data_IF_757050038491
#
_entry.id   IF_757050038491
#
_cell.length_a   1.000
_cell.length_b   1.000
_cell.length_c   1.000
_cell.angle_alpha   90.00
_cell.angle_beta   90.00
_cell.angle_gamma   90.00
#
_symmetry.space_group_name_H-M   'P 1'
#
loop_
_entity.id
_entity.type
_entity.pdbx_description
1 polymer ?
#
# COMPACT_ATOMS: atom_id res chain seq x y z
N UNK A 1 30.62 2.28 13.85
CA UNK A 1 30.09 2.09 12.70
C UNK A 1 29.29 0.57 12.44
N UNK A 2 28.27 0.86 12.63
CA UNK A 2 26.98 -0.21 12.00
C UNK A 2 26.85 -0.03 10.92
N UNK A 3 27.27 -0.89 10.09
CA UNK A 3 26.45 -0.40 8.58
C UNK A 3 25.07 -0.72 8.46
N UNK A 4 24.09 0.31 8.23
CA UNK A 4 22.81 0.12 8.23
C UNK A 4 22.99 -0.70 6.90
N UNK A 5 22.34 -2.31 6.72
CA UNK A 5 21.80 -2.63 5.82
C UNK A 5 20.51 -2.13 5.59
N UNK A 6 20.82 -1.05 4.58
CA UNK A 6 19.08 -0.73 3.89
C UNK A 6 19.24 -1.61 2.32
N UNK A 7 18.77 -2.83 2.64
CA UNK A 7 18.09 -3.80 1.86
C UNK A 7 17.68 -3.07 0.98
N UNK A 8 17.88 -2.61 -0.12
CA UNK A 8 17.13 -1.99 -1.38
C UNK A 8 16.64 -3.10 -1.51
N UNK A 9 15.09 -2.70 -1.45
CA UNK A 9 14.51 -4.72 -1.48
C UNK A 9 13.15 -4.31 -3.07
N UNK A 10 14.44 -4.30 -4.43
CA UNK A 10 13.99 -4.16 -5.40
C UNK A 10 12.70 -5.50 -5.66
N UNK A 11 11.40 -4.81 -5.54
CA UNK A 11 10.39 -6.44 -5.62
C UNK A 11 10.71 -6.52 -7.10
N UNK A 12 10.97 -7.99 -7.09
CA UNK A 12 10.75 -8.76 -8.58
C UNK A 12 9.26 -8.36 -9.06
N UNK A 13 9.71 -8.43 -10.47
CA UNK A 13 8.42 -8.69 -11.36
C UNK A 13 7.30 -9.97 -10.93
N UNK A 14 8.10 -10.33 -10.49
CA UNK A 14 7.07 -11.77 -10.20
C UNK A 14 6.57 -12.34 -8.42
N UNK A 15 7.00 -10.96 -7.69
CA UNK A 15 6.72 -10.46 -6.61
C UNK A 15 5.52 -9.64 -6.15
N UNK A 16 5.51 -9.04 -7.27
CA UNK A 16 4.35 -7.90 -7.54
C UNK A 16 3.23 -7.86 -7.35
N UNK A 17 2.64 -9.19 -7.50
CA UNK A 17 0.94 -9.79 -7.60
C UNK A 17 0.54 -10.49 -5.89
N UNK A 18 1.97 -10.67 -5.21
CA UNK A 18 2.03 -10.99 -3.92
C UNK A 18 1.75 -9.92 -3.44
N UNK A 19 3.01 -9.13 -3.42
CA UNK A 19 2.39 -7.98 -2.68
C UNK A 19 1.51 -7.19 -2.87
N UNK A 20 0.72 -6.98 -3.86
CA UNK A 20 -0.54 -6.47 -4.20
C UNK A 20 -1.42 -7.33 -3.13
N UNK A 21 -1.54 -8.60 -3.28
CA UNK A 21 -2.45 -9.03 -2.77
C UNK A 21 -1.96 -8.74 -0.89
N UNK A 22 -0.84 -8.77 -0.84
CA UNK A 22 -0.65 -8.27 0.92
C UNK A 22 -1.17 -6.65 1.40
N UNK A 23 -0.97 -5.89 0.39
CA UNK A 23 -1.80 -4.51 0.27
C UNK A 23 -3.57 -4.76 0.58
N UNK A 24 -3.80 -5.27 -0.32
CA UNK A 24 -5.43 -5.82 -0.23
C UNK A 24 -5.81 -6.06 0.97
N UNK A 25 -5.50 -7.57 1.44
CA UNK A 25 -5.50 -8.03 2.77
C UNK A 25 -4.75 -7.11 3.86
N UNK A 26 -4.11 -6.54 4.21
CA UNK A 26 -3.69 -5.71 4.99
C UNK A 26 -4.53 -4.23 5.14
N UNK A 27 -5.20 -3.79 3.63
CA UNK A 27 -6.78 -2.72 3.51
C UNK A 27 -7.40 -3.56 4.49
N UNK A 28 -8.21 -4.73 4.35
CA UNK A 28 -9.25 -5.81 4.58
C UNK A 28 -9.44 -5.65 6.29
N UNK A 29 -7.83 -5.80 6.60
CA UNK A 29 -7.90 -6.14 8.12
C UNK A 29 -8.19 -5.15 9.04
N UNK A 30 -7.08 -4.07 8.56
CA UNK A 30 -7.12 -2.45 9.10
C UNK A 30 -8.98 -2.04 8.91
N UNK A 31 -9.42 -1.76 7.73
CA UNK A 31 -10.89 -1.41 7.64
C UNK A 31 -12.21 -2.03 9.02
N UNK A 32 -11.74 -3.24 9.54
CA UNK A 32 -12.74 -3.61 10.96
C UNK A 32 -12.14 -2.75 12.00
N UNK A 33 -11.00 -2.30 12.35
CA UNK A 33 -10.16 -1.78 12.96
C UNK A 33 -11.61 -0.36 13.31
N UNK A 34 -11.05 -0.12 15.02
CA UNK A 34 -12.36 0.66 15.73
C UNK A 34 -11.55 1.19 16.93
N UNK A 35 -11.04 1.56 17.27
CA UNK A 35 -9.88 1.83 18.26
C UNK A 35 -8.52 1.89 17.89
N UNK A 36 -8.15 3.29 18.56
CA UNK A 36 -6.90 4.17 18.33
C UNK A 36 -6.03 2.91 19.41
N UNK A 37 -4.80 2.21 18.95
CA UNK A 37 -3.78 1.34 19.73
C UNK A 37 -2.90 1.29 19.06
N UNK A 38 -1.38 1.50 19.82
CA UNK A 38 -0.12 1.46 18.90
C UNK A 38 0.01 0.35 18.01
N UNK A 39 -0.78 -0.81 18.01
CA UNK A 39 -0.53 -2.18 17.00
C UNK A 39 -1.37 -1.02 15.96
N UNK A 40 -2.32 -0.75 15.92
CA UNK A 40 -3.20 -0.04 14.78
C UNK A 40 -2.12 0.79 13.93
N UNK A 41 -1.27 1.59 14.90
CA UNK A 41 -0.54 2.46 14.29
C UNK A 41 0.75 2.01 13.21
N UNK A 42 0.91 0.71 14.36
CA UNK A 42 2.11 0.06 13.80
C UNK A 42 1.56 -0.50 12.39
N UNK A 43 0.48 -0.74 12.34
CA UNK A 43 -0.10 -1.76 10.89
C UNK A 43 -0.51 -0.77 9.87
N UNK A 44 -0.94 0.50 10.08
CA UNK A 44 -1.16 1.48 8.95
C UNK A 44 0.38 1.39 8.03
N UNK A 45 1.31 2.08 9.43
CA UNK A 45 3.38 2.71 9.03
C UNK A 45 3.32 1.46 7.67
N UNK A 46 3.30 -0.52 8.43
CA UNK A 46 3.69 -1.21 7.47
C UNK A 46 2.35 -0.89 6.04
N UNK A 47 1.42 -1.24 6.24
CA UNK A 47 0.67 -1.22 4.56
C UNK A 47 0.78 0.12 3.72
N UNK A 48 1.41 1.56 4.83
CA UNK A 48 2.12 2.39 3.69
C UNK A 48 3.32 2.13 3.34
N UNK A 49 4.11 1.41 3.88
CA UNK A 49 5.43 1.21 3.56
C UNK A 49 4.99 -0.03 2.42
N UNK A 50 4.44 -1.00 2.17
CA UNK A 50 4.00 -1.84 1.56
C UNK A 50 3.16 -1.54 0.09
N UNK A 51 2.16 -0.53 0.52
CA UNK A 51 1.91 0.60 -0.76
C UNK A 51 2.70 1.25 -1.56
N UNK A 52 4.02 1.13 -1.10
CA UNK A 52 5.32 2.35 -1.10
C UNK A 52 5.88 1.40 -2.17
N UNK A 53 6.24 -0.17 -1.31
CA UNK A 53 7.16 -0.90 -2.42
C UNK A 53 6.20 -1.33 -3.53
N UNK A 54 5.04 -1.41 -3.85
CA UNK A 54 4.19 -1.58 -4.74
C UNK A 54 4.34 -1.10 -5.44
N UNK A 55 4.25 0.60 -5.39
CA UNK A 55 4.33 1.74 -6.26
C UNK A 55 5.53 1.51 -7.01
N UNK A 56 6.76 1.56 -5.81
CA UNK A 56 8.14 1.46 -6.85
C UNK A 56 8.02 -0.04 -7.83
N UNK A 57 7.94 -1.14 -7.11
CA UNK A 57 7.71 -2.43 -8.16
C UNK A 57 6.98 -2.15 -9.43
N UNK A 58 5.88 -1.69 -9.81
CA UNK A 58 5.13 -1.33 -10.91
C UNK A 58 5.54 -0.20 -11.99
N UNK A 59 6.29 1.10 -11.21
CA UNK A 59 7.03 1.50 -11.77
C UNK A 59 8.25 0.79 -12.38
N UNK A 60 8.81 0.19 -11.94
CA UNK A 60 10.11 -0.92 -13.05
C UNK A 60 10.19 -2.30 -13.44
N UNK A 61 8.50 -2.18 -13.45
CA UNK A 61 7.87 -3.20 -13.98
C UNK A 61 7.36 -2.61 -15.04
N UNK A 62 7.59 -1.41 -15.30
CA UNK A 62 7.16 -0.72 -16.70
C UNK A 62 5.45 -0.88 -16.63
N UNK A 63 4.82 -1.07 -15.41
CA UNK A 63 3.12 -0.48 -15.66
C UNK A 63 3.21 0.87 -15.78
N UNK A 64 1.91 0.69 -16.51
CA UNK A 64 1.26 1.96 -16.39
C UNK A 64 1.57 3.57 -15.67
N UNK A 65 1.54 4.68 -15.72
CA UNK A 65 2.20 5.35 -14.98
C UNK A 65 1.11 5.84 -14.04
N UNK A 66 -0.47 5.55 -14.25
CA UNK A 66 -1.32 5.58 -12.82
C UNK A 66 -1.13 5.41 -11.94
N UNK A 67 -0.98 3.59 -12.38
CA UNK A 67 -1.06 3.19 -10.85
C UNK A 67 0.22 2.68 -10.26
N UNK A 68 1.65 3.09 -10.09
CA UNK A 68 2.23 3.63 -9.26
C UNK A 68 2.13 4.78 -8.78
N UNK A 69 1.80 5.53 -9.57
CA UNK A 69 1.70 6.80 -8.80
C UNK A 69 0.04 7.38 -7.95
N UNK A 70 -0.50 5.97 -7.88
CA UNK A 70 -2.06 5.57 -7.07
C UNK A 70 -1.43 5.50 -5.62
N UNK A 71 -0.84 4.34 -6.18
CA UNK A 71 -0.10 3.64 -4.60
C UNK A 71 1.02 4.47 -3.59
N UNK A 72 1.58 5.10 -4.70
CA UNK A 72 2.34 6.35 -3.69
C UNK A 72 1.83 7.21 -3.42
N UNK A 73 0.38 7.33 -3.86
CA UNK A 73 -0.71 8.34 -3.26
C UNK A 73 -1.18 7.74 -1.81
N UNK A 74 -1.79 6.61 -2.03
CA UNK A 74 -2.03 5.72 -0.91
C UNK A 74 -1.47 5.52 -0.02
N UNK A 75 -0.06 5.70 -0.46
CA UNK A 75 1.48 5.39 1.11
C UNK A 75 1.45 6.22 1.90
N UNK A 76 1.29 8.17 1.38
CA UNK A 76 1.31 9.01 1.55
C UNK A 76 0.05 9.70 2.63
N UNK A 77 -1.28 9.11 2.12
CA UNK A 77 -2.26 9.41 2.83
C UNK A 77 -2.61 8.73 3.90
N UNK A 78 -1.42 6.97 3.75
CA UNK A 78 -2.21 6.53 4.92
C UNK A 78 -1.13 7.02 6.08
N UNK A 79 -0.02 7.74 6.11
CA UNK A 79 0.92 8.64 6.74
C UNK A 79 -0.03 9.19 7.53
N UNK A 80 -0.45 10.35 6.76
CA UNK A 80 -1.34 11.06 7.06
C UNK A 80 -2.41 10.94 7.84
N UNK A 81 -3.17 9.59 7.61
CA UNK A 81 -4.09 8.90 8.65
C UNK A 81 -3.23 8.42 10.24
N UNK A 82 -2.37 8.25 9.95
CA UNK A 82 -1.85 8.21 11.21
C UNK A 82 -1.62 8.91 12.15
N UNK A 83 -1.31 10.64 11.69
CA UNK A 83 -1.12 11.28 11.93
C UNK A 83 -2.57 12.30 13.13
N UNK A 84 -3.67 11.93 11.81
CA UNK A 84 -5.01 12.00 12.10
C UNK A 84 -5.41 11.36 13.48
N UNK A 85 -5.02 10.12 13.66
CA UNK A 85 -5.50 9.31 14.20
C UNK A 85 -5.42 9.63 15.95
N UNK A 86 -3.66 9.62 15.68
CA UNK A 86 -2.60 9.97 17.19
C UNK A 86 -3.12 11.56 17.23
N UNK A 87 -3.64 12.59 16.77
CA UNK A 87 -3.97 13.85 16.83
C UNK A 87 -5.74 13.94 17.52
N UNK A 88 -5.80 12.81 17.67
CA UNK A 88 -7.87 12.57 18.02
C UNK A 88 -8.05 12.70 19.26
N UNK A 89 -8.24 13.59 20.05
CA UNK A 89 -8.08 13.68 21.33
C UNK A 89 -9.39 13.41 21.48
N UNK A 90 -10.91 13.71 21.38
CA UNK A 90 -11.97 13.67 21.18
C UNK A 90 -12.44 12.36 20.62
N UNK A 91 -13.82 11.77 21.09
CA UNK A 91 -14.57 10.70 19.92
C UNK A 91 -14.88 11.22 18.82
N UNK A 92 -15.60 12.14 18.74
CA UNK A 92 -15.93 12.28 17.16
C UNK A 92 -14.94 12.98 16.32
N UNK A 93 -13.30 13.46 16.74
CA UNK A 93 -12.24 13.38 15.94
C UNK A 93 -11.76 12.14 15.99
N UNK A 94 -11.71 11.09 16.30
CA UNK A 94 -11.55 9.83 16.35
C UNK A 94 -12.63 9.04 15.28
N UNK A 95 -14.06 9.18 15.88
CA UNK A 95 -14.59 8.77 14.35
C UNK A 95 -14.57 9.46 13.23
N UNK A 96 -14.10 10.57 13.05
CA UNK A 96 -13.75 11.34 11.58
C UNK A 96 -12.45 10.48 11.20
N UNK A 97 -11.70 10.64 11.50
CA UNK A 97 -10.35 9.86 11.53
C UNK A 97 -10.59 8.96 11.01
N UNK A 98 -11.25 8.26 11.79
CA UNK A 98 -11.78 6.70 11.45
C UNK A 98 -12.34 6.09 9.86
N UNK A 99 -13.09 7.37 9.98
CA UNK A 99 -14.07 7.47 8.50
C UNK A 99 -12.90 7.74 7.40
N UNK A 100 -12.29 8.64 7.66
CA UNK A 100 -11.07 9.16 6.34
C UNK A 100 -10.53 8.11 6.19
N UNK A 101 -9.57 7.09 7.06
CA UNK A 101 -9.19 5.81 7.23
C UNK A 101 -9.88 4.75 6.54
N UNK A 102 -11.20 4.80 6.70
CA UNK A 102 -11.95 3.83 6.07
C UNK A 102 -12.15 3.63 4.41
N UNK A 103 -12.45 5.22 3.90
CA UNK A 103 -12.14 5.59 2.66
C UNK A 103 -11.01 5.67 1.77
N UNK A 104 -9.67 5.73 2.03
CA UNK A 104 -8.44 5.32 1.81
C UNK A 104 -8.19 3.84 1.52
N UNK A 105 -8.73 3.08 2.67
CA UNK A 105 -8.48 1.66 2.48
C UNK A 105 -9.31 0.78 1.75
N UNK A 106 -10.66 1.41 1.57
CA UNK A 106 -11.52 1.19 0.81
C UNK A 106 -11.04 1.18 -1.02
N UNK A 107 -10.54 2.35 -1.38
CA UNK A 107 -9.56 2.84 -2.56
C UNK A 107 -8.39 1.55 -2.94
N UNK A 108 -7.91 1.13 -1.71
CA UNK A 108 -6.56 0.21 -1.88
C UNK A 108 -7.02 -0.90 -2.03
N UNK A 109 -8.57 -1.63 -1.15
CA UNK A 109 -8.83 -2.81 -1.76
C UNK A 109 -9.35 -2.70 -3.35
N UNK A 110 -9.76 -1.89 -3.91
CA UNK A 110 -10.00 -1.88 -4.96
C UNK A 110 -9.29 -1.96 -6.10
N UNK A 111 -8.08 -1.24 -6.03
CA UNK A 111 -7.18 -1.00 -6.60
C UNK A 111 -6.15 -1.72 -6.73
N UNK A 112 -5.57 -2.45 -5.73
CA UNK A 112 -4.63 -3.71 -5.41
C UNK A 112 -4.84 -4.90 -6.21
N UNK A 113 -6.11 -5.29 -6.48
CA UNK A 113 -6.10 -6.80 -7.95
C UNK A 113 -5.85 -6.28 -9.04
N UNK A 114 -6.30 -4.74 -9.20
CA UNK A 114 -5.81 -4.70 -10.93
C UNK A 114 -4.14 -3.75 -10.91
N UNK A 115 -3.58 -3.64 -10.17
CA UNK A 115 -1.97 -3.93 -10.20
C UNK A 115 -1.85 -5.26 -10.10
N UNK A 116 -1.87 -6.29 -9.49
CA UNK A 116 -1.56 -7.19 -9.47
C UNK A 116 -1.49 -8.15 -10.81
N UNK A 117 -2.76 -7.58 -11.47
CA UNK A 117 -3.52 -8.07 -13.27
C UNK A 117 -2.34 -6.83 -14.18
N UNK A 118 -2.67 -5.52 -14.05
CA UNK A 118 -1.35 -5.22 -14.77
C UNK A 118 -0.44 -5.56 -14.72
N UNK A 119 0.71 -5.93 -13.63
CA UNK A 119 1.95 -6.70 -13.49
C UNK A 119 2.17 -8.04 -14.57
N UNK A 120 0.84 -8.77 -14.14
CA UNK A 120 0.86 -9.71 -15.05
C UNK A 120 0.98 -10.02 -16.63
N UNK A 121 0.19 -9.14 -17.04
CA UNK A 121 -0.03 -8.91 -18.03
C UNK A 121 1.13 -7.87 -18.93
N UNK A 122 2.19 -7.49 -18.34
CA UNK A 122 3.44 -6.99 -18.46
C UNK A 122 4.55 -8.03 -18.60
N UNK A 123 4.56 -9.14 -17.65
CA UNK A 123 5.02 -9.99 -17.27
C UNK A 123 4.74 -10.92 -18.65
N UNK A 124 3.44 -11.73 -19.32
CA UNK A 124 3.35 -11.84 -20.12
C UNK A 124 3.45 -11.64 -21.67
N UNK A 125 3.49 -10.16 -21.80
CA UNK A 125 4.09 -9.83 -23.01
C UNK A 125 5.67 -10.00 -23.27
N UNK A 126 5.96 -9.60 -22.10
CA UNK A 126 7.66 -9.74 -22.30
C UNK A 126 8.04 -11.16 -22.70
N UNK A 127 7.59 -12.34 -22.22
CA UNK A 127 7.60 -13.71 -22.58
C UNK A 127 7.31 -13.86 -23.47
N UNK A 128 6.14 -13.42 -24.20
CA UNK A 128 6.08 -13.36 -25.57
C UNK A 128 7.05 -12.79 -26.98
N UNK A 129 7.77 -11.20 -26.04
CA UNK A 129 8.74 -10.84 -27.06
C UNK A 129 9.54 -11.67 -27.25
N UNK A 130 10.08 -12.72 -26.23
CA UNK A 130 11.10 -12.92 -25.76
C UNK A 130 11.26 -14.70 -26.85
N UNK A 131 10.27 -14.98 -27.41
CA UNK A 131 10.16 -15.86 -28.31
C UNK A 131 9.93 -16.14 -29.73
#
# INVERSE_FOLDING_TARGET
MLTCLAFMLSVNLTEIPALAAEVEADARALSVQSEVTPGLIANIEDFSADAERLSAGLRDAGVEQDLPCIFHGISEDARARVTELQAADTAAERATAFTNLRVLLDDAMLIAPMAASAAADVAQERNIALR
#
